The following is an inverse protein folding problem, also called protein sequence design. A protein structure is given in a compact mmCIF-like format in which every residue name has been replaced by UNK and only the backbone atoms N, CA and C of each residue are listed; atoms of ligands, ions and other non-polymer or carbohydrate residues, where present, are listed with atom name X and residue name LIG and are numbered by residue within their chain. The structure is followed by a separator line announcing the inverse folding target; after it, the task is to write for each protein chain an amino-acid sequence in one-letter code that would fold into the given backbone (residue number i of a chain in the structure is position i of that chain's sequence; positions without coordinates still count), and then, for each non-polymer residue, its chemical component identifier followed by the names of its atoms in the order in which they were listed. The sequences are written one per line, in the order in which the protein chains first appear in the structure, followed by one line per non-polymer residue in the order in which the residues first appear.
data_IF_535974600677
#
_entry.id   IF_535974600677
#
_cell.length_a   1.000
_cell.length_b   1.000
_cell.length_c   1.000
_cell.angle_alpha   90.00
_cell.angle_beta   90.00
_cell.angle_gamma   90.00
#
_symmetry.space_group_name_H-M   'P 1'
#
loop_
_entity.id
_entity.type
_entity.pdbx_description
1 polymer ?
#
# COMPACT_ATOMS: atom_id res chain seq x y z
N UNK A 1 -43.80 -73.14 -14.81
CA UNK A 1 -43.23 -71.69 -15.10
C UNK A 1 -44.36 -70.89 -14.17
N UNK A 2 -43.07 -69.61 -14.23
CA UNK A 2 -43.23 -68.41 -13.62
C UNK A 2 -42.99 -68.64 -11.85
N UNK A 3 -41.70 -67.72 -11.64
CA UNK A 3 -41.09 -67.30 -10.53
C UNK A 3 -39.49 -67.15 -11.03
N UNK A 4 -39.12 -66.34 -11.39
CA UNK A 4 -37.25 -66.32 -11.23
C UNK A 4 -37.04 -64.53 -12.34
N UNK A 5 -38.16 -63.53 -12.25
CA UNK A 5 -37.46 -62.08 -13.29
C UNK A 5 -38.00 -60.91 -12.33
N UNK A 6 -37.50 -60.52 -11.52
CA UNK A 6 -38.11 -59.47 -10.28
C UNK A 6 -36.85 -59.20 -10.47
N UNK A 7 -35.70 -59.81 -10.04
CA UNK A 7 -35.02 -59.37 -9.10
C UNK A 7 -33.83 -58.48 -9.84
N UNK A 8 -33.67 -57.75 -11.29
CA UNK A 8 -32.81 -57.06 -11.88
C UNK A 8 -33.24 -55.93 -12.37
N UNK A 9 -34.33 -55.33 -11.51
CA UNK A 9 -34.66 -53.72 -12.00
C UNK A 9 -34.29 -52.85 -10.64
N UNK A 10 -33.29 -53.23 -9.38
CA UNK A 10 -33.31 -52.52 -8.60
C UNK A 10 -32.05 -51.60 -8.66
N UNK A 11 -31.14 -51.90 -9.31
CA UNK A 11 -29.55 -51.87 -9.44
C UNK A 11 -29.25 -50.13 -9.75
N UNK A 12 -30.11 -49.53 -10.86
CA UNK A 12 -30.09 -48.19 -11.13
C UNK A 12 -30.33 -47.08 -10.27
N UNK A 13 -30.65 -47.53 -9.63
CA UNK A 13 -31.24 -45.99 -8.33
C UNK A 13 -30.30 -45.65 -7.20
N UNK A 14 -29.04 -46.75 -6.63
CA UNK A 14 -28.25 -46.15 -5.79
C UNK A 14 -27.08 -44.91 -6.63
N UNK A 15 -27.26 -45.38 -7.75
CA UNK A 15 -26.15 -44.25 -8.55
C UNK A 15 -26.63 -43.07 -8.91
N UNK A 16 -27.69 -42.55 -9.27
CA UNK A 16 -28.18 -41.52 -9.07
C UNK A 16 -27.91 -40.22 -8.14
N UNK A 17 -27.90 -40.57 -6.48
CA UNK A 17 -28.23 -39.84 -5.57
C UNK A 17 -26.09 -38.95 -5.12
N UNK A 18 -25.43 -40.33 -5.83
CA UNK A 18 -23.96 -39.34 -5.36
C UNK A 18 -23.96 -38.78 -6.42
N UNK A 19 -24.30 -38.68 -7.80
CA UNK A 19 -23.93 -37.69 -8.56
C UNK A 19 -24.72 -36.06 -8.57
N UNK A 20 -25.46 -36.09 -8.28
CA UNK A 20 -26.02 -35.09 -7.35
C UNK A 20 -25.83 -34.30 -6.24
N UNK A 21 -25.50 -34.74 -5.41
CA UNK A 21 -24.62 -34.37 -4.16
C UNK A 21 -22.93 -34.05 -4.99
N UNK A 22 -22.77 -33.96 -5.28
CA UNK A 22 -21.47 -33.65 -6.15
C UNK A 22 -21.36 -32.37 -7.13
N UNK A 23 -22.43 -32.01 -7.89
CA UNK A 23 -23.31 -30.61 -8.09
C UNK A 23 -23.31 -29.80 -7.69
N UNK A 24 -23.79 -29.57 -6.45
CA UNK A 24 -24.29 -29.09 -5.41
C UNK A 24 -22.99 -28.14 -4.93
N UNK A 25 -21.84 -28.57 -4.42
CA UNK A 25 -20.69 -27.79 -4.36
C UNK A 25 -19.94 -26.94 -5.22
N UNK A 26 -20.52 -26.46 -6.55
CA UNK A 26 -19.40 -26.15 -7.68
C UNK A 26 -19.92 -24.79 -7.25
N UNK A 27 -19.55 -23.37 -6.75
CA UNK A 27 -18.99 -22.20 -6.99
C UNK A 27 -17.68 -22.52 -7.74
N UNK A 28 -17.53 -22.30 -8.81
CA UNK A 28 -16.15 -21.78 -9.93
C UNK A 28 -15.82 -21.33 -10.00
N UNK A 29 -15.85 -20.02 -9.45
CA UNK A 29 -14.68 -18.84 -10.15
C UNK A 29 -13.25 -18.98 -10.55
N UNK A 30 -13.21 -19.01 -12.10
CA UNK A 30 -12.14 -18.84 -12.96
C UNK A 30 -10.64 -17.86 -12.01
N UNK A 31 -9.62 -18.50 -11.68
CA UNK A 31 -8.71 -18.01 -11.44
C UNK A 31 -8.15 -16.65 -11.92
N UNK A 32 -8.76 -16.17 -13.10
CA UNK A 32 -8.92 -14.81 -13.39
C UNK A 32 -9.32 -13.86 -12.90
N UNK A 33 -10.81 -14.05 -12.49
CA UNK A 33 -11.69 -13.33 -11.53
C UNK A 33 -11.32 -13.40 -10.54
N UNK A 34 -10.98 -14.44 -9.56
CA UNK A 34 -9.87 -14.43 -8.26
C UNK A 34 -8.93 -13.55 -8.51
N UNK A 35 -7.68 -13.28 -9.10
CA UNK A 35 -6.60 -12.82 -9.63
C UNK A 35 -7.36 -10.94 -9.24
N UNK A 36 -8.17 -10.58 -10.46
CA UNK A 36 -8.63 -9.70 -10.91
C UNK A 36 -9.09 -8.92 -9.17
N UNK A 37 -10.07 -9.50 -9.17
CA UNK A 37 -10.57 -9.47 -7.45
C UNK A 37 -9.50 -8.79 -6.88
N UNK A 38 -8.54 -9.62 -6.09
CA UNK A 38 -7.48 -9.13 -5.76
C UNK A 38 -6.45 -8.11 -5.86
N UNK A 39 -6.80 -8.06 -7.16
CA UNK A 39 -5.99 -6.62 -7.79
C UNK A 39 -6.47 -5.61 -7.02
N UNK A 40 -7.89 -5.61 -7.52
CA UNK A 40 -8.79 -4.49 -7.40
C UNK A 40 -8.66 -4.03 -5.45
N UNK A 41 -9.18 -4.93 -4.80
CA UNK A 41 -8.54 -4.42 -3.58
C UNK A 41 -7.51 -4.48 -3.02
N UNK A 42 -6.42 -4.68 -2.89
CA UNK A 42 -5.07 -4.11 -3.36
C UNK A 42 -4.54 -3.08 -3.61
N UNK A 43 -4.99 -1.94 -4.62
CA UNK A 43 -5.16 -1.38 -5.42
C UNK A 43 -3.77 -1.31 -6.35
N UNK A 44 -3.63 -2.42 -6.62
CA UNK A 44 -2.25 -2.74 -7.69
C UNK A 44 -2.98 -2.50 -8.97
N UNK A 45 -4.00 -1.64 -9.33
CA UNK A 45 -4.48 -1.53 -10.77
C UNK A 45 -3.49 -0.76 -11.69
N UNK A 46 -3.61 -1.16 -12.87
CA UNK A 46 -2.60 -0.18 -13.89
C UNK A 46 -3.04 1.21 -14.12
N UNK A 47 -4.29 1.21 -14.40
CA UNK A 47 -5.60 2.49 -13.84
C UNK A 47 -4.91 3.55 -12.86
N UNK A 48 -4.79 3.31 -11.86
CA UNK A 48 -3.80 3.97 -10.52
C UNK A 48 -2.28 4.82 -10.62
N UNK A 49 -1.99 3.50 -11.36
CA UNK A 49 -0.43 3.67 -11.24
C UNK A 49 -0.41 4.94 -12.55
N UNK A 50 -1.25 4.69 -13.75
CA UNK A 50 -0.99 5.29 -14.81
C UNK A 50 -1.46 7.43 -14.55
N UNK A 51 -2.70 6.99 -13.57
CA UNK A 51 -3.19 8.50 -13.10
C UNK A 51 -2.07 8.80 -12.04
N UNK A 52 -1.49 8.09 -11.15
CA UNK A 52 -0.20 8.63 -10.58
C UNK A 52 0.77 9.20 -11.42
N UNK A 53 1.88 8.54 -12.42
CA UNK A 53 2.30 8.97 -13.43
C UNK A 53 1.99 10.10 -13.88
N UNK A 54 0.83 10.38 -14.88
CA UNK A 54 0.64 11.90 -15.41
C UNK A 54 0.43 13.00 -14.47
N UNK A 55 0.22 12.21 -13.34
CA UNK A 55 0.48 13.58 -12.37
C UNK A 55 1.75 14.00 -11.66
N UNK A 56 2.76 12.79 -11.82
CA UNK A 56 4.03 13.39 -11.85
C UNK A 56 4.46 13.94 -12.41
N UNK A 57 4.49 13.66 -14.05
CA UNK A 57 5.15 14.31 -15.31
C UNK A 57 4.11 15.41 -15.01
N UNK A 58 3.28 16.09 -14.44
CA UNK A 58 3.05 17.35 -14.58
C UNK A 58 3.66 18.17 -13.48
N UNK A 59 4.29 17.51 -12.36
CA UNK A 59 5.00 17.57 -11.36
C UNK A 59 5.83 18.91 -11.39
N UNK A 60 6.80 19.18 -12.17
CA UNK A 60 7.83 20.18 -12.58
C UNK A 60 7.40 20.93 -13.27
N UNK A 61 6.04 21.66 -13.53
CA UNK A 61 5.77 22.60 -14.57
C UNK A 61 5.36 23.71 -13.03
N UNK A 62 5.03 22.98 -11.53
CA UNK A 62 4.69 24.23 -10.82
C UNK A 62 5.54 24.21 -9.92
N UNK A 63 5.73 25.38 -9.06
CA UNK A 63 6.36 25.58 -8.28
C UNK A 63 5.85 25.08 -6.93
N UNK A 64 6.94 24.80 -6.25
CA UNK A 64 6.79 24.25 -5.24
C UNK A 64 6.51 25.63 -3.84
N UNK A 65 5.32 25.88 -3.12
CA UNK A 65 5.05 26.92 -2.35
C UNK A 65 5.95 25.88 -1.07
N UNK A 66 6.10 26.87 -0.68
CA UNK A 66 6.46 26.65 0.84
C UNK A 66 6.37 27.77 1.92
N UNK A 67 5.87 27.85 3.08
CA UNK A 67 5.61 28.79 4.10
C UNK A 67 6.36 28.62 5.42
N UNK A 68 7.28 29.56 5.11
CA UNK A 68 8.44 29.75 6.84
C UNK A 68 8.09 30.50 7.66
N UNK A 69 8.07 30.49 8.70
CA UNK A 69 7.75 30.80 10.26
C UNK A 69 9.18 31.04 10.62
N UNK A 70 10.64 32.33 10.75
CA UNK A 70 11.51 32.36 11.31
C UNK A 70 11.83 33.31 12.77
N UNK A 71 11.70 32.96 13.76
CA UNK A 71 11.53 33.87 14.92
C UNK A 71 13.47 34.33 14.83
N UNK A 72 14.22 35.20 15.22
CA UNK A 72 15.41 34.94 15.37
C UNK A 72 15.50 36.68 16.18
N UNK A 73 16.29 35.87 17.41
CA UNK A 73 16.70 36.58 18.53
C UNK A 73 18.29 36.62 18.31
N UNK A 74 18.75 37.63 17.59
CA UNK A 74 20.64 37.78 17.69
C UNK A 74 20.72 38.86 18.79
N UNK A 75 21.51 38.68 19.98
CA UNK A 75 22.61 39.23 20.75
C UNK A 75 23.59 39.93 20.54
N UNK A 76 23.96 41.47 20.30
CA UNK A 76 25.23 41.34 19.94
C UNK A 76 25.64 42.34 21.00
N UNK A 77 26.76 41.90 21.73
CA UNK A 77 27.41 42.67 22.58
C UNK A 77 28.48 43.13 21.93
N UNK A 78 29.05 44.23 21.46
CA UNK A 78 30.09 45.13 21.85
C UNK A 78 30.53 45.81 22.85
N UNK A 79 31.75 45.33 22.89
CA UNK A 79 32.09 46.55 24.03
C UNK A 79 33.68 47.68 23.65
N UNK A 80 33.36 48.41 22.97
CA UNK A 80 33.97 49.48 22.29
C UNK A 80 34.80 50.27 23.37
N UNK A 81 35.91 49.95 23.91
CA UNK A 81 37.05 50.15 24.88
C UNK A 81 37.85 51.57 23.77
N UNK A 82 37.38 52.57 24.34
CA UNK A 82 37.81 54.12 23.62
C UNK A 82 38.93 54.58 24.65
N UNK A 83 40.13 54.33 24.61
CA UNK A 83 41.15 54.96 25.07
C UNK A 83 41.30 56.66 24.35
N UNK A 84 40.76 57.55 25.29
CA UNK A 84 40.74 59.29 24.56
C UNK A 84 41.75 59.75 25.02
N UNK A 85 42.47 60.17 25.00
CA UNK A 85 44.11 61.26 25.17
C UNK A 85 43.84 62.65 24.73
N UNK A 86 43.52 63.52 26.29
CA UNK A 86 43.02 64.98 25.61
C UNK A 86 43.85 65.32 26.28
N UNK A 87 44.50 66.69 25.51
CA UNK A 87 45.08 67.92 26.46
C UNK A 87 45.11 69.35 26.20
N UNK A 88 44.48 69.59 27.31
CA UNK A 88 44.02 70.46 27.87
C UNK A 88 44.59 71.77 28.20
N UNK A 89 44.79 72.76 28.29
CA UNK A 89 45.58 73.63 29.09
C UNK A 89 45.84 73.90 30.67
N UNK A 90 44.74 73.04 30.94
CA UNK A 90 44.51 72.81 32.31
C UNK A 90 45.39 71.45 32.77
N UNK A 91 46.01 70.48 31.95
CA UNK A 91 46.53 69.52 32.84
C UNK A 91 45.91 68.34 31.66
N UNK A 92 47.09 66.98 31.95
CA UNK A 92 46.76 65.63 31.44
C UNK A 92 45.87 64.84 32.05
N UNK A 93 44.47 64.31 31.75
CA UNK A 93 44.04 63.05 32.19
C UNK A 93 44.17 62.12 31.25
N UNK A 94 44.54 60.88 32.52
CA UNK A 94 45.22 59.74 31.93
C UNK A 94 44.11 58.51 32.58
N UNK A 95 43.20 57.81 31.41
CA UNK A 95 42.66 56.75 32.19
C UNK A 95 41.67 56.59 31.21
N UNK A 96 40.54 54.98 31.40
CA UNK A 96 39.71 54.81 30.51
C UNK A 96 38.54 55.32 30.59
N UNK A 97 38.03 56.35 29.17
CA UNK A 97 37.11 57.05 29.38
C UNK A 97 35.57 55.81 29.42
N UNK A 98 34.67 56.16 30.42
CA UNK A 98 33.28 55.32 30.93
C UNK A 98 33.07 54.13 29.81
N UNK A 99 33.14 53.13 29.98
CA UNK A 99 33.17 52.40 29.27
C UNK A 99 31.09 52.00 28.56
N UNK A 100 30.96 52.85 27.64
CA UNK A 100 29.63 52.40 26.90
C UNK A 100 29.27 51.01 26.89
N UNK A 101 29.19 50.16 27.58
CA UNK A 101 28.13 49.06 27.41
C UNK A 101 27.30 49.14 26.32
N UNK A 102 27.00 49.12 25.18
CA UNK A 102 25.90 49.37 24.60
C UNK A 102 25.54 48.08 23.81
N UNK A 103 24.48 47.44 24.87
CA UNK A 103 23.70 46.03 24.73
C UNK A 103 22.54 46.37 23.71
N UNK A 104 22.55 45.77 22.37
CA UNK A 104 21.37 45.86 21.50
C UNK A 104 20.54 44.41 21.32
N UNK A 105 19.29 44.58 21.86
CA UNK A 105 18.46 43.20 21.95
C UNK A 105 17.85 43.59 20.46
N UNK A 106 18.22 42.80 18.96
CA UNK A 106 17.23 42.84 17.77
C UNK A 106 16.28 41.78 17.99
N UNK A 107 15.45 41.70 18.21
CA UNK A 107 14.34 40.69 18.33
C UNK A 107 13.60 40.81 16.52
N UNK A 108 13.00 40.04 15.75
CA UNK A 108 12.63 39.99 14.48
C UNK A 108 12.02 38.38 14.52
N UNK A 109 10.73 39.12 13.87
CA UNK A 109 9.36 37.61 13.45
C UNK A 109 9.56 37.54 12.27
N UNK A 110 9.59 36.86 11.56
CA UNK A 110 10.20 36.81 9.54
C UNK A 110 8.52 35.44 9.40
N UNK A 111 7.51 36.48 8.97
CA UNK A 111 6.71 35.16 7.80
C UNK A 111 7.46 35.10 6.13
N UNK A 112 8.05 33.91 5.89
CA UNK A 112 8.36 33.86 4.32
C UNK A 112 7.82 32.92 3.63
N UNK A 113 7.17 33.28 2.66
CA UNK A 113 6.41 32.79 1.56
C UNK A 113 7.24 32.61 0.36
N UNK A 114 7.70 31.70 -0.20
CA UNK A 114 8.61 31.12 -1.13
C UNK A 114 8.36 30.33 -2.43
N UNK A 115 8.13 30.80 -3.48
CA UNK A 115 7.95 29.74 -4.82
C UNK A 115 8.89 29.65 -5.38
N UNK A 116 9.57 28.07 -5.32
CA UNK A 116 10.49 27.74 -6.17
C UNK A 116 10.49 27.04 -6.99
N UNK A 117 10.56 27.54 -8.40
CA UNK A 117 11.06 26.32 -9.33
C UNK A 117 11.93 25.75 -9.60
N UNK A 118 12.20 24.38 -9.84
CA UNK A 118 13.70 23.59 -10.06
C UNK A 118 13.28 23.57 -11.75
N UNK A 119 14.14 24.34 -12.38
CA UNK A 119 14.30 23.99 -13.61
C UNK A 119 15.08 22.90 -14.32
N UNK A 120 15.88 22.61 -13.11
CA UNK A 120 16.43 21.58 -13.68
C UNK A 120 15.93 19.77 -13.65
N UNK A 121 14.78 20.43 -13.14
CA UNK A 121 14.02 18.99 -13.32
C UNK A 121 12.68 19.14 -14.55
N UNK A 122 12.86 19.68 -15.17
CA UNK A 122 12.32 20.25 -16.30
C UNK A 122 13.00 19.12 -17.57
N UNK A 123 14.06 19.40 -17.42
CA UNK A 123 14.86 18.35 -18.63
C UNK A 123 15.11 16.93 -17.82
N UNK A 124 15.19 16.74 -16.80
CA UNK A 124 15.39 15.54 -15.83
C UNK A 124 14.53 15.42 -14.89
N UNK A 125 13.59 15.02 -14.76
CA UNK A 125 12.52 15.20 -13.82
C UNK A 125 12.93 14.05 -12.80
N UNK A 126 13.33 14.08 -11.28
CA UNK A 126 13.41 13.06 -10.61
C UNK A 126 11.91 11.80 -10.80
N UNK A 127 10.79 12.88 -10.91
CA UNK A 127 9.45 12.23 -11.09
C UNK A 127 9.76 10.91 -12.04
N UNK A 128 10.08 11.10 -13.11
CA UNK A 128 10.20 9.89 -13.43
C UNK A 128 11.11 8.10 -13.23
N UNK A 129 12.02 8.76 -12.36
CA UNK A 129 12.85 8.08 -11.50
C UNK A 129 12.07 7.02 -10.53
N UNK A 130 11.20 8.09 -10.06
CA UNK A 130 10.58 7.66 -8.87
C UNK A 130 9.35 6.81 -9.32
N UNK A 131 8.70 7.09 -10.44
CA UNK A 131 7.62 6.85 -11.66
C UNK A 131 7.74 5.12 -11.86
N UNK A 132 9.33 4.75 -12.72
CA UNK A 132 9.54 3.83 -12.78
C UNK A 132 9.75 2.50 -11.50
N UNK A 133 10.26 3.50 -10.39
CA UNK A 133 10.28 2.47 -8.89
C UNK A 133 9.02 1.84 -8.85
N UNK A 134 7.81 2.78 -8.93
CA UNK A 134 6.47 2.31 -8.23
C UNK A 134 5.86 1.55 -9.18
N UNK A 135 6.28 1.56 -10.49
CA UNK A 135 5.49 0.15 -11.29
C UNK A 135 6.27 -0.82 -11.60
N UNK A 136 7.78 -0.77 -10.97
CA UNK A 136 8.58 -2.14 -10.90
C UNK A 136 8.29 -2.85 -9.11
N UNK A 137 7.44 -2.12 -8.55
CA UNK A 137 7.36 -2.33 -7.05
C UNK A 137 5.76 -3.26 -7.81
N UNK A 138 4.54 -2.27 -8.11
CA UNK A 138 3.61 -2.71 -8.63
C UNK A 138 3.75 -4.13 -9.48
N UNK A 139 4.36 -3.66 -10.49
CA UNK A 139 4.59 -5.37 -10.89
C UNK A 139 5.23 -6.44 -10.16
N UNK A 140 6.16 -6.22 -9.50
CA UNK A 140 6.43 -7.54 -8.55
C UNK A 140 5.62 -7.48 -7.26
N UNK A 141 5.09 -7.09 -6.81
CA UNK A 141 3.86 -7.37 -5.72
C UNK A 141 2.45 -7.76 -6.69
N UNK A 142 2.25 -7.55 -7.57
CA UNK A 142 0.77 -8.18 -8.60
C UNK A 142 1.70 -9.83 -9.08
N UNK A 143 2.70 -9.67 -9.11
CA UNK A 143 3.33 -11.37 -9.23
C UNK A 143 3.46 -12.04 -7.92
N UNK A 144 3.99 -11.31 -7.13
CA UNK A 144 4.32 -11.89 -5.34
C UNK A 144 2.57 -12.73 -4.90
N UNK A 145 1.43 -11.60 -5.16
CA UNK A 145 -0.08 -11.89 -5.03
C UNK A 145 -0.28 -13.18 -5.86
N UNK A 146 -0.20 -12.61 -7.15
CA UNK A 146 -0.34 -13.83 -8.38
C UNK A 146 0.23 -15.07 -7.81
N UNK A 147 1.39 -15.45 -7.76
CA UNK A 147 2.19 -16.96 -7.25
C UNK A 147 1.40 -17.26 -6.45
N UNK A 148 1.17 -16.54 -4.80
CA UNK A 148 0.44 -17.09 -4.00
C UNK A 148 -1.32 -17.34 -3.93
N UNK A 149 -1.85 -16.83 -4.70
CA UNK A 149 -3.06 -17.18 -4.73
C UNK A 149 -3.43 -18.27 -5.70
N UNK A 150 -2.00 -18.25 -6.78
CA UNK A 150 -2.23 -19.33 -7.29
C UNK A 150 -2.07 -20.89 -6.33
N UNK A 151 -1.18 -20.61 -6.11
CA UNK A 151 -0.66 -22.21 -5.12
C UNK A 151 -2.12 -22.30 -4.04
N UNK A 152 -2.83 -21.62 -3.66
CA UNK A 152 -3.98 -21.77 -3.15
C UNK A 152 -5.55 -21.86 -4.17
N UNK A 153 -5.59 -21.57 -4.99
CA UNK A 153 -6.29 -21.98 -6.10
C UNK A 153 -6.31 -23.66 -6.70
N UNK A 154 -4.75 -24.03 -6.65
CA UNK A 154 -4.60 -25.00 -7.49
C UNK A 154 -4.38 -26.24 -6.27
N UNK A 155 -4.67 -25.55 -5.20
CA UNK A 155 -4.74 -26.64 -3.72
C UNK A 155 -6.13 -27.05 -3.34
N UNK A 156 -7.05 -26.02 -3.59
CA UNK A 156 -8.35 -25.69 -3.51
C UNK A 156 -8.95 -26.48 -4.54
N UNK A 157 -8.80 -26.92 -5.63
CA UNK A 157 -9.24 -27.23 -7.03
C UNK A 157 -8.74 -29.01 -6.36
N UNK A 158 -7.38 -29.11 -6.52
CA UNK A 158 -6.99 -30.22 -5.97
C UNK A 158 -7.64 -31.44 -4.52
N UNK A 159 -8.06 -30.68 -3.24
CA UNK A 159 -9.22 -30.79 -2.27
C UNK A 159 -9.93 -30.96 -3.06
N UNK A 160 -10.70 -29.85 -3.66
CA UNK A 160 -12.04 -30.47 -4.46
C UNK A 160 -12.13 -31.17 -5.43
N UNK A 161 -11.09 -31.64 -6.25
CA UNK A 161 -11.09 -33.21 -6.94
C UNK A 161 -11.19 -34.60 -6.02
N UNK A 162 -10.28 -34.62 -4.87
CA UNK A 162 -9.93 -35.49 -3.57
C UNK A 162 -11.71 -35.52 -3.40
N UNK A 163 -12.53 -34.70 -2.91
CA UNK A 163 -13.95 -35.13 -2.45
C UNK A 163 -14.30 -35.77 -3.51
N UNK A 164 -14.46 -35.15 -4.81
CA UNK A 164 -15.32 -35.81 -6.15
C UNK A 164 -14.85 -37.50 -5.82
N UNK A 165 -13.46 -37.60 -5.69
CA UNK A 165 -13.09 -38.82 -5.89
C UNK A 165 -13.40 -40.30 -4.58
N UNK A 166 -13.25 -39.60 -3.23
CA UNK A 166 -13.62 -40.49 -2.10
C UNK A 166 -15.19 -40.21 -1.80
N UNK A 167 -16.08 -39.29 -1.92
CA UNK A 167 -17.05 -39.35 -2.20
C UNK A 167 -17.82 -38.90 -0.12
N UNK A 168 -18.81 -37.73 -0.52
CA UNK A 168 -19.23 -36.78 0.16
C UNK A 168 -19.15 -37.48 2.04
N UNK A 169 -19.49 -38.41 2.75
CA UNK A 169 -19.85 -38.98 3.87
C UNK A 169 -19.16 -39.86 4.34
N UNK A 170 -17.81 -40.03 3.59
CA UNK A 170 -16.56 -40.83 4.21
C UNK A 170 -15.90 -40.18 5.24
N UNK A 171 -15.09 -41.50 6.53
CA UNK A 171 -14.77 -40.66 7.72
C UNK A 171 -13.39 -39.73 6.96
N UNK A 172 -12.83 -39.86 5.75
CA UNK A 172 -11.59 -39.07 5.44
C UNK A 172 -12.14 -37.89 4.65
N UNK A 173 -14.05 -37.82 4.36
CA UNK A 173 -14.30 -36.56 3.48
C UNK A 173 -14.86 -35.41 4.39
N UNK A 174 -15.15 -35.82 6.08
CA UNK A 174 -15.38 -34.67 7.01
C UNK A 174 -13.64 -33.63 7.07
N UNK A 175 -12.65 -34.05 7.20
CA UNK A 175 -11.11 -33.36 7.11
C UNK A 175 -10.66 -32.53 5.59
N UNK A 176 -11.50 -33.30 4.77
CA UNK A 176 -11.14 -32.54 3.65
C UNK A 176 -12.37 -31.43 3.00
N UNK A 177 -13.18 -31.64 3.83
CA UNK A 177 -14.34 -30.16 4.13
C UNK A 177 -13.89 -29.15 4.66
N UNK A 178 -13.20 -29.59 5.74
CA UNK A 178 -13.09 -28.82 6.51
C UNK A 178 -11.55 -27.92 5.95
N UNK A 179 -10.51 -28.64 5.53
CA UNK A 179 -9.21 -28.06 4.57
C UNK A 179 -10.03 -27.18 3.45
N UNK A 180 -11.23 -27.62 2.90
CA UNK A 180 -11.96 -26.70 1.85
C UNK A 180 -12.05 -25.44 2.37
N UNK A 181 -12.68 -25.33 2.96
CA UNK A 181 -13.89 -24.37 4.06
C UNK A 181 -12.29 -23.04 4.24
N UNK A 182 -11.27 -24.34 5.04
CA UNK A 182 -10.20 -23.02 5.44
C UNK A 182 -9.22 -22.14 3.91
N UNK A 183 -9.23 -23.35 3.02
CA UNK A 183 -8.89 -22.09 1.75
C UNK A 183 -9.53 -21.64 1.10
N UNK A 184 -11.14 -21.86 0.90
CA UNK A 184 -12.22 -21.03 0.89
C UNK A 184 -11.83 -19.37 1.48
N UNK A 185 -11.92 -19.14 2.92
CA UNK A 185 -12.00 -18.25 3.90
C UNK A 185 -10.52 -17.75 3.91
N UNK A 186 -9.18 -18.24 3.41
CA UNK A 186 -8.28 -17.69 2.93
C UNK A 186 -8.16 -16.86 1.40
N UNK A 187 -8.72 -17.81 0.54
CA UNK A 187 -9.04 -17.37 -0.50
C UNK A 187 -9.99 -15.82 -0.20
N UNK A 188 -11.26 -15.79 0.71
CA UNK A 188 -11.66 -14.77 0.72
C UNK A 188 -11.63 -13.89 0.93
N UNK A 189 -10.52 -14.06 2.58
CA UNK A 189 -9.94 -12.97 2.68
C UNK A 189 -8.76 -11.88 1.86
N UNK A 190 -9.04 -12.39 0.53
CA UNK A 190 -7.66 -11.83 0.07
C UNK A 190 -8.79 -11.11 -1.44
N UNK A 191 -9.92 -11.84 -1.58
CA UNK A 191 -10.72 -11.43 -2.90
C UNK A 191 -12.30 -10.42 -2.33
N UNK A 192 -12.15 -10.48 -0.94
CA UNK A 192 -13.58 -8.90 -0.79
C UNK A 192 -14.65 -10.26 -0.60
N UNK A 193 -14.25 -11.65 -0.22
CA UNK A 193 -15.72 -12.58 -0.02
C UNK A 193 -15.99 -12.95 -1.36
N UNK A 194 -15.77 -13.08 -2.60
CA UNK A 194 -15.96 -13.33 -4.13
C UNK A 194 -16.25 -15.00 -4.08
N UNK A 195 -15.78 -15.60 -3.00
CA UNK A 195 -16.36 -17.45 -2.96
C UNK A 195 -17.53 -17.75 -1.39
N UNK A 196 -17.76 -15.92 -1.40
CA UNK A 196 -18.78 -16.13 -0.34
C UNK A 196 -20.51 -15.70 -1.30
N UNK A 197 -20.17 -14.82 -2.18
CA UNK A 197 -21.03 -14.67 -2.83
C UNK A 197 -22.19 -15.34 -3.52
N UNK A 198 -21.70 -17.23 -3.25
CA UNK A 198 -22.01 -17.91 -4.50
C UNK A 198 -23.29 -18.18 -3.88
N UNK A 199 -24.54 -18.46 -4.25
CA UNK A 199 -25.98 -18.23 -4.21
C UNK A 199 -25.77 -19.71 -3.35
N UNK A 200 -26.03 -19.61 -1.90
CA UNK A 200 -26.36 -20.91 -0.86
C UNK A 200 -27.90 -21.36 -1.20
N UNK A 201 -28.38 -21.74 -1.78
CA UNK A 201 -29.79 -22.74 -2.03
C UNK A 201 -29.93 -24.33 -0.91
#
# INVERSE_FOLDING_TARGET
MKKLLIFLSILPFLFSETVWAVSKLECRHSFYEIIQRAYQKERLNWDELDAVKKKMARAPWLPTLSVGYDRVIRETNSIDLNDNISVSSGGVFVGPGDSNLTQSVNQGDQLRLRAMWRLDQLVFPEATINAFNMERNVFKNRRELSDDLFKLYLEREKTLAQIKLHGAPSKEGLPLKQKLNALNDRLNAETDGLLSDCPKE
#
